data_IF_647166460309
#
_entry.id   IF_647166460309
#
_cell.length_a   1.000
_cell.length_b   1.000
_cell.length_c   1.000
_cell.angle_alpha   90.00
_cell.angle_beta   90.00
_cell.angle_gamma   90.00
#
_symmetry.space_group_name_H-M   'P 1'
#
loop_
_entity.id
_entity.type
_entity.pdbx_description
1 polymer ?
#
# COMPACT_ATOMS: atom_id res chain seq x y z
N UNK A 1 -13.81 -12.60 1.46
CA UNK A 1 -15.02 -12.48 0.44
C UNK A 1 -16.51 -12.69 0.33
N UNK A 2 -16.43 -12.89 1.82
CA UNK A 2 -18.14 -12.44 2.20
C UNK A 2 -18.45 -11.71 3.41
N UNK A 3 -18.85 -10.69 2.56
CA UNK A 3 -19.43 -9.87 3.27
C UNK A 3 -20.15 -8.25 2.94
N UNK A 4 -20.88 -8.00 1.82
CA UNK A 4 -21.28 -6.94 1.31
C UNK A 4 -22.60 -7.54 0.43
N UNK A 5 -23.41 -8.07 0.73
CA UNK A 5 -24.63 -7.84 0.50
C UNK A 5 -25.70 -7.69 1.20
N UNK A 6 -25.88 -6.22 1.48
CA UNK A 6 -26.65 -5.26 1.89
C UNK A 6 -27.67 -5.31 0.91
N UNK A 7 -29.22 -6.41 1.64
CA UNK A 7 -30.33 -6.21 0.91
C UNK A 7 -30.66 -4.85 0.19
N UNK A 8 -30.72 -5.52 -1.27
CA UNK A 8 -31.01 -4.28 -1.47
C UNK A 8 -32.61 -3.80 -2.03
N UNK A 9 -33.20 -2.92 -0.98
CA UNK A 9 -34.66 -2.74 -1.02
C UNK A 9 -34.34 -2.13 -2.40
N UNK A 10 -35.39 -2.76 -3.66
CA UNK A 10 -35.68 -1.70 -4.67
C UNK A 10 -36.88 -0.62 -4.30
N UNK A 11 -36.50 0.55 -4.73
CA UNK A 11 -37.08 1.81 -4.68
C UNK A 11 -38.48 1.46 -5.32
N UNK A 12 -39.22 0.96 -4.71
CA UNK A 12 -40.70 0.95 -5.50
C UNK A 12 -41.54 2.25 -5.49
N UNK A 13 -41.54 3.10 -6.50
CA UNK A 13 -42.13 4.31 -6.10
C UNK A 13 -42.30 4.64 -8.26
N UNK A 14 -42.90 5.72 -8.58
CA UNK A 14 -43.34 6.30 -9.62
C UNK A 14 -42.87 7.27 -9.43
N UNK A 15 -41.90 7.89 -10.68
CA UNK A 15 -41.17 8.56 -11.33
C UNK A 15 -42.23 9.30 -12.46
N UNK A 16 -43.01 10.66 -12.37
CA UNK A 16 -43.77 11.29 -13.34
C UNK A 16 -42.86 11.68 -14.36
N UNK A 17 -42.96 11.76 -14.83
CA UNK A 17 -41.42 12.42 -16.24
C UNK A 17 -42.71 13.06 -17.28
N UNK A 18 -42.58 14.14 -17.19
CA UNK A 18 -42.94 15.11 -17.74
C UNK A 18 -42.95 15.94 -18.99
N UNK A 19 -41.57 15.26 -19.22
CA UNK A 19 -41.31 16.04 -20.38
C UNK A 19 -40.11 14.46 -21.25
N UNK A 20 -41.00 14.30 -21.80
CA UNK A 20 -40.53 12.75 -22.49
C UNK A 20 -39.64 13.19 -23.72
N UNK A 21 -39.73 14.20 -24.64
CA UNK A 21 -38.98 14.45 -25.55
C UNK A 21 -37.42 15.30 -25.27
N UNK A 22 -37.01 16.20 -23.88
CA UNK A 22 -36.05 16.27 -23.14
C UNK A 22 -35.60 15.14 -22.92
N UNK A 23 -36.11 14.25 -22.08
CA UNK A 23 -35.48 12.99 -21.78
C UNK A 23 -34.62 12.27 -22.99
N UNK A 24 -35.86 12.02 -24.34
CA UNK A 24 -35.06 11.41 -25.03
C UNK A 24 -33.97 12.50 -25.82
N UNK A 25 -34.03 13.29 -25.79
CA UNK A 25 -32.84 14.35 -26.35
C UNK A 25 -31.50 14.20 -25.40
N UNK A 26 -31.72 13.97 -24.10
CA UNK A 26 -30.80 13.83 -23.03
C UNK A 26 -30.35 12.30 -23.32
N UNK A 27 -30.88 11.60 -23.60
CA UNK A 27 -30.98 10.05 -23.54
C UNK A 27 -30.10 9.80 -25.10
N UNK A 28 -30.43 10.47 -25.70
CA UNK A 28 -29.41 10.65 -27.42
C UNK A 28 -28.32 11.32 -27.12
N UNK A 29 -27.64 12.18 -26.23
CA UNK A 29 -26.37 12.76 -26.04
C UNK A 29 -25.48 11.39 -24.99
N UNK A 30 -26.29 10.25 -24.07
CA UNK A 30 -25.60 9.00 -23.52
C UNK A 30 -26.65 9.04 -21.99
N UNK A 31 -26.59 7.77 -21.86
CA UNK A 31 -27.19 6.52 -20.59
C UNK A 31 -26.69 7.76 -19.54
N UNK A 32 -25.66 8.28 -19.32
CA UNK A 32 -25.05 9.06 -18.14
C UNK A 32 -25.43 10.36 -17.92
N UNK A 33 -25.60 11.50 -18.98
CA UNK A 33 -26.17 12.48 -18.96
C UNK A 33 -27.83 12.07 -18.68
N UNK A 34 -28.55 11.38 -19.37
CA UNK A 34 -29.73 11.34 -18.93
C UNK A 34 -29.54 11.07 -17.29
N UNK A 35 -29.03 9.80 -16.97
CA UNK A 35 -28.69 9.67 -15.40
C UNK A 35 -28.81 10.30 -14.32
N UNK A 36 -27.67 11.88 -14.87
CA UNK A 36 -27.07 13.11 -14.32
C UNK A 36 -28.16 13.49 -14.09
N UNK A 37 -29.24 14.06 -14.69
CA UNK A 37 -30.10 14.96 -14.76
C UNK A 37 -31.58 14.80 -14.09
N UNK A 38 -32.00 13.08 -14.06
CA UNK A 38 -33.27 12.36 -13.36
C UNK A 38 -32.59 12.31 -11.90
N UNK A 39 -31.43 12.36 -11.72
CA UNK A 39 -30.58 12.14 -10.37
C UNK A 39 -30.53 13.36 -9.32
N UNK A 40 -30.56 14.52 -10.58
CA UNK A 40 -30.67 15.67 -9.52
C UNK A 40 -31.78 15.93 -9.35
N UNK A 41 -32.88 15.78 -10.11
CA UNK A 41 -34.19 15.90 -9.75
C UNK A 41 -35.15 15.40 -8.83
N UNK A 42 -34.63 13.84 -8.43
CA UNK A 42 -34.63 13.11 -7.81
C UNK A 42 -34.36 13.72 -6.13
N UNK A 43 -33.05 14.58 -6.37
CA UNK A 43 -32.34 14.87 -5.56
C UNK A 43 -33.23 16.23 -4.67
N UNK A 44 -33.69 17.01 -5.85
CA UNK A 44 -34.36 18.42 -5.37
C UNK A 44 -35.71 17.72 -5.03
N UNK A 45 -36.26 16.54 -5.24
CA UNK A 45 -37.76 16.06 -4.67
C UNK A 45 -37.26 15.48 -2.56
N UNK A 46 -36.57 15.37 -2.86
CA UNK A 46 -35.32 14.43 -1.65
C UNK A 46 -35.60 15.96 -0.78
N UNK A 47 -34.91 16.95 -1.09
CA UNK A 47 -34.94 18.30 -0.41
C UNK A 47 -36.31 18.67 -0.31
N UNK A 48 -37.02 18.69 -0.57
CA UNK A 48 -38.35 19.03 -0.67
C UNK A 48 -39.52 18.56 0.31
N UNK A 49 -39.01 17.00 0.26
CA UNK A 49 -39.77 16.23 1.26
C UNK A 49 -39.12 16.49 2.82
N UNK A 50 -37.25 16.80 2.74
CA UNK A 50 -36.84 17.47 4.30
C UNK A 50 -37.74 18.75 4.52
N UNK A 51 -37.89 19.38 3.47
CA UNK A 51 -38.46 21.05 4.09
C UNK A 51 -40.23 20.91 4.38
N UNK A 52 -41.10 19.89 3.93
CA UNK A 52 -42.05 19.36 3.89
C UNK A 52 -42.11 19.09 5.42
N UNK A 53 -41.09 17.86 6.02
CA UNK A 53 -41.13 17.75 7.29
C UNK A 53 -40.92 18.88 8.62
N UNK A 54 -40.67 19.40 7.69
CA UNK A 54 -39.80 21.11 8.89
C UNK A 54 -40.81 21.83 8.58
N UNK A 55 -41.86 22.59 7.49
CA UNK A 55 -42.45 23.54 7.67
C UNK A 55 -44.14 22.86 7.16
N UNK A 56 -44.42 21.66 6.85
CA UNK A 56 -45.53 21.59 6.39
C UNK A 56 -45.67 21.48 5.00
N UNK A 57 -46.72 21.27 4.26
CA UNK A 57 -47.22 20.79 2.82
C UNK A 57 -46.94 22.59 2.06
N UNK A 58 -46.45 23.12 1.18
CA UNK A 58 -46.56 24.38 0.23
C UNK A 58 -48.00 24.61 0.04
N UNK A 59 -48.14 25.67 0.64
CA UNK A 59 -49.57 26.78 0.64
C UNK A 59 -50.71 26.45 1.36
N UNK A 60 -50.57 25.31 2.65
CA UNK A 60 -50.89 24.82 3.21
C UNK A 60 -50.80 25.53 5.24
N UNK A 61 -51.48 25.81 5.72
CA UNK A 61 -51.74 26.08 6.78
C UNK A 61 -51.13 24.98 7.90
N UNK A 62 -49.88 24.87 8.24
CA UNK A 62 -49.83 23.91 9.54
C UNK A 62 -49.23 24.87 10.65
N UNK A 63 -50.25 24.53 12.02
CA UNK A 63 -50.37 24.97 12.98
C UNK A 63 -49.03 24.83 13.82
N UNK A 64 -48.47 23.04 13.39
CA UNK A 64 -47.63 22.74 14.57
C UNK A 64 -46.21 22.79 13.73
N UNK A 65 -45.77 23.56 12.61
CA UNK A 65 -44.45 24.18 11.63
C UNK A 65 -43.56 24.58 12.24
N UNK A 66 -41.89 23.53 12.51
CA UNK A 66 -41.18 23.75 13.28
C UNK A 66 -40.59 24.98 12.58
N UNK A 67 -40.59 25.51 11.50
CA UNK A 67 -39.49 26.42 10.30
C UNK A 67 -40.55 26.77 9.29
N UNK A 68 -40.02 27.95 8.40
CA UNK A 68 -40.78 28.53 7.90
C UNK A 68 -39.54 28.62 6.58
N UNK A 69 -40.17 28.54 5.44
CA UNK A 69 -39.82 28.63 3.69
C UNK A 69 -38.82 29.59 3.70
N UNK A 70 -37.57 30.09 3.08
CA UNK A 70 -36.70 31.40 2.97
C UNK A 70 -36.16 31.46 1.78
N UNK A 71 -36.66 30.85 0.48
CA UNK A 71 -35.87 30.79 -0.39
C UNK A 71 -34.98 30.05 -0.82
N UNK A 72 -34.43 30.07 -1.78
CA UNK A 72 -33.54 29.00 -2.53
C UNK A 72 -32.05 30.40 -2.34
N UNK A 73 -30.93 29.16 -2.15
CA UNK A 73 -29.73 29.37 -2.44
C UNK A 73 -28.95 28.46 -3.05
N UNK A 74 -27.98 29.01 -3.80
CA UNK A 74 -26.50 27.74 -4.72
C UNK A 74 -25.95 27.24 -3.64
N UNK A 75 -25.82 25.88 -3.90
CA UNK A 75 -25.50 24.72 -3.41
C UNK A 75 -24.64 23.48 -4.14
N UNK A 76 -23.81 23.11 -3.70
CA UNK A 76 -22.75 21.88 -4.25
C UNK A 76 -22.35 20.80 -3.95
N UNK A 77 -23.39 19.78 -4.80
CA UNK A 77 -23.73 18.60 -4.23
C UNK A 77 -22.57 17.45 -4.99
N UNK A 78 -21.94 16.35 -4.74
CA UNK A 78 -21.48 15.09 -5.42
C UNK A 78 -22.45 14.31 -6.13
N UNK A 79 -22.21 13.96 -7.38
CA UNK A 79 -22.63 13.84 -8.28
C UNK A 79 -21.57 12.73 -9.47
N UNK A 80 -21.76 11.86 -9.69
CA UNK A 80 -21.28 11.19 -10.86
C UNK A 80 -19.08 11.46 -11.07
N UNK A 81 -19.13 11.54 -9.41
CA UNK A 81 -17.33 11.62 -9.12
C UNK A 81 -16.83 12.97 -9.95
N UNK A 82 -18.26 13.84 -9.78
CA UNK A 82 -17.68 15.45 -9.59
C UNK A 82 -18.24 16.06 -8.82
N UNK A 83 -18.39 17.68 -8.45
CA UNK A 83 -19.38 18.67 -8.24
C UNK A 83 -20.36 19.29 -8.76
N UNK A 84 -21.61 19.01 -8.91
CA UNK A 84 -22.64 20.02 -9.35
C UNK A 84 -22.87 20.79 -8.61
N UNK A 85 -23.15 22.08 -9.22
CA UNK A 85 -23.96 23.55 -9.13
C UNK A 85 -25.33 23.21 -8.98
N UNK A 86 -26.35 23.52 -7.81
CA UNK A 86 -27.64 23.24 -7.91
C UNK A 86 -28.50 24.19 -7.04
N UNK A 87 -29.57 24.12 -6.55
CA UNK A 87 -30.57 25.10 -5.99
C UNK A 87 -30.77 23.91 -4.77
N UNK A 88 -30.45 24.87 -3.66
CA UNK A 88 -31.22 24.21 -2.42
C UNK A 88 -32.32 25.28 -2.01
N UNK A 89 -33.36 24.37 -1.21
CA UNK A 89 -34.26 25.05 -0.40
C UNK A 89 -33.70 25.81 0.94
N UNK A 90 -33.89 27.16 1.46
CA UNK A 90 -33.35 27.25 2.99
C UNK A 90 -35.24 27.42 3.78
N UNK A 91 -35.03 26.89 5.04
CA UNK A 91 -35.70 26.51 6.33
C UNK A 91 -35.40 27.40 7.29
N UNK A 92 -35.61 28.37 7.70
CA UNK A 92 -35.53 28.57 8.90
C UNK A 92 -36.19 28.30 10.65
N UNK A 93 -35.97 27.90 11.70
CA UNK A 93 -36.53 28.43 12.65
C UNK A 93 -37.38 28.97 12.93
N UNK A 94 -38.29 29.32 13.98
CA UNK A 94 -39.19 30.09 14.45
C UNK A 94 -38.09 31.25 15.22
N UNK A 95 -37.38 30.99 15.61
CA UNK A 95 -36.43 31.62 16.36
C UNK A 95 -34.92 32.31 15.07
N UNK A 96 -35.38 32.01 13.93
CA UNK A 96 -34.75 32.48 12.68
C UNK A 96 -33.49 32.18 12.30
N UNK A 97 -33.39 30.66 13.01
CA UNK A 97 -32.15 30.54 12.93
C UNK A 97 -31.98 29.60 11.33
N UNK A 98 -31.35 29.25 11.03
CA UNK A 98 -31.33 28.42 9.60
C UNK A 98 -30.78 26.55 10.05
N UNK A 99 -31.63 26.43 9.39
CA UNK A 99 -31.95 24.53 9.54
C UNK A 99 -30.58 23.99 8.19
N UNK A 100 -30.48 22.49 8.88
CA UNK A 100 -30.02 21.93 8.15
C UNK A 100 -31.17 20.61 7.17
N UNK A 101 -30.89 20.66 6.44
CA UNK A 101 -31.57 19.61 5.46
C UNK A 101 -31.30 18.21 5.64
N UNK A 102 -31.40 16.98 5.84
CA UNK A 102 -30.52 16.00 6.25
C UNK A 102 -30.03 15.20 4.56
N UNK A 103 -30.85 15.46 3.90
CA UNK A 103 -30.52 14.88 2.90
C UNK A 103 -29.61 15.81 2.03
N UNK A 104 -29.21 17.23 2.30
CA UNK A 104 -27.91 17.69 1.85
C UNK A 104 -27.29 17.55 2.52
N UNK A 105 -26.68 17.20 3.89
CA UNK A 105 -25.95 16.85 4.50
C UNK A 105 -25.10 15.54 3.29
N UNK A 106 -25.80 14.79 2.88
CA UNK A 106 -25.45 12.93 2.49
C UNK A 106 -24.91 13.18 1.10
N UNK A 107 -25.50 14.43 0.20
CA UNK A 107 -24.97 14.70 -1.17
C UNK A 107 -23.87 15.68 -1.43
N UNK A 108 -23.71 16.37 0.19
CA UNK A 108 -22.28 16.80 0.25
C UNK A 108 -21.29 16.49 0.79
N UNK A 109 -21.62 14.58 1.13
CA UNK A 109 -20.50 14.24 1.36
C UNK A 109 -19.45 13.61 0.15
N UNK A 110 -18.38 14.45 0.26
CA UNK A 110 -17.35 13.95 -0.52
C UNK A 110 -16.27 12.56 -0.13
N UNK A 111 -16.69 11.38 0.07
CA UNK A 111 -16.18 10.12 0.09
C UNK A 111 -15.90 9.57 -1.06
N UNK A 112 -17.62 9.30 -1.49
CA UNK A 112 -18.08 8.76 -3.05
C UNK A 112 -16.50 9.32 -3.77
N UNK A 113 -16.63 10.15 -4.22
CA UNK A 113 -15.89 11.38 -5.03
C UNK A 113 -14.13 11.06 -4.78
N UNK A 114 -13.81 11.41 -3.21
CA UNK A 114 -12.68 10.86 -2.83
C UNK A 114 -11.82 9.33 -3.37
N UNK A 115 -13.23 8.19 -3.07
CA UNK A 115 -12.78 6.89 -4.06
C UNK A 115 -12.36 7.05 -4.82
N UNK A 116 -13.26 7.46 -6.08
CA UNK A 116 -12.92 7.37 -7.35
C UNK A 116 -11.89 7.94 -8.04
N UNK A 117 -11.87 9.35 -7.18
CA UNK A 117 -9.97 10.07 -7.26
C UNK A 117 -8.58 9.33 -6.73
N UNK A 118 -9.15 8.67 -5.87
CA UNK A 118 -8.04 7.62 -5.54
C UNK A 118 -7.50 6.30 -6.15
N UNK A 119 -8.79 5.94 -6.78
CA UNK A 119 -8.68 4.96 -7.79
C UNK A 119 -8.17 5.39 -9.11
N UNK A 120 -8.58 6.50 -9.56
CA UNK A 120 -8.14 6.99 -10.99
C UNK A 120 -6.48 7.04 -10.66
N UNK A 121 -5.83 7.88 -9.42
CA UNK A 121 -4.64 8.18 -9.31
C UNK A 121 -3.97 6.83 -9.17
N UNK A 122 -4.22 5.83 -8.11
CA UNK A 122 -3.73 4.87 -8.04
C UNK A 122 -3.58 3.95 -9.18
N UNK A 123 -4.42 4.02 -10.28
CA UNK A 123 -4.34 3.35 -11.38
C UNK A 123 -3.19 4.47 -12.53
N UNK A 124 -2.65 5.35 -11.97
CA UNK A 124 -1.81 6.00 -12.32
C UNK A 124 -2.01 6.97 -13.26
N UNK A 125 -3.01 7.54 -12.96
CA UNK A 125 -3.55 8.86 -13.49
C UNK A 125 -2.82 10.04 -12.69
N UNK A 126 -2.28 11.12 -14.02
CA UNK A 126 -1.74 12.33 -12.97
C UNK A 126 -2.74 13.23 -12.85
N UNK A 127 -2.35 13.83 -11.31
CA UNK A 127 -3.45 15.12 -11.17
C UNK A 127 -3.58 15.77 -12.16
N UNK A 128 -2.74 16.23 -13.09
CA UNK A 128 -2.79 17.22 -14.17
C UNK A 128 -3.75 16.61 -15.66
N UNK A 129 -3.61 15.38 -15.38
CA UNK A 129 -4.69 14.62 -16.44
C UNK A 129 -6.20 14.60 -15.73
N UNK A 130 -6.09 14.08 -14.42
CA UNK A 130 -7.54 13.81 -13.69
C UNK A 130 -8.77 14.61 -14.52
N UNK A 131 -8.67 15.86 -14.59
CA UNK A 131 -9.53 16.75 -15.43
C UNK A 131 -10.13 15.77 -16.95
N UNK A 132 -9.09 15.21 -17.17
CA UNK A 132 -9.77 14.29 -19.15
C UNK A 132 -10.43 12.72 -18.36
N UNK A 133 -10.26 12.32 -17.48
CA UNK A 133 -10.60 11.38 -16.89
C UNK A 133 -11.98 11.69 -15.94
N UNK A 134 -12.50 12.37 -15.99
CA UNK A 134 -13.98 12.93 -15.62
C UNK A 134 -14.93 13.06 -16.81
N UNK A 135 -15.75 11.81 -17.00
CA UNK A 135 -16.62 12.04 -18.13
C UNK A 135 -17.79 13.50 -17.30
N UNK A 136 -17.74 13.86 -19.10
CA UNK A 136 -18.78 15.08 -18.81
C UNK A 136 -18.39 16.26 -17.60
N UNK A 137 -17.62 16.94 -17.92
CA UNK A 137 -16.87 18.23 -17.23
C UNK A 137 -18.34 18.88 -17.08
N UNK A 138 -19.13 19.43 -16.30
CA UNK A 138 -20.29 20.10 -16.08
C UNK A 138 -19.26 21.78 -15.98
N UNK A 139 -19.89 22.57 -16.16
CA UNK A 139 -19.16 23.86 -16.60
C UNK A 139 -18.37 24.15 -15.17
N UNK A 140 -19.05 24.01 -14.18
CA UNK A 140 -18.52 24.39 -12.68
C UNK A 140 -17.60 23.82 -12.13
N UNK A 141 -16.35 23.05 -13.10
CA UNK A 141 -15.44 22.23 -12.86
C UNK A 141 -14.15 22.71 -11.92
N UNK A 142 -14.42 23.60 -10.43
CA UNK A 142 -13.48 23.72 -9.68
C UNK A 142 -13.49 22.19 -8.69
N UNK A 143 -13.58 21.21 -8.92
CA UNK A 143 -12.99 20.19 -8.54
C UNK A 143 -12.07 19.14 -8.76
N UNK A 144 -11.53 19.36 -10.51
CA UNK A 144 -10.28 18.88 -11.16
C UNK A 144 -9.30 19.60 -11.40
N UNK A 145 -9.25 20.69 -10.47
CA UNK A 145 -7.54 21.21 -10.22
C UNK A 145 -6.65 20.33 -9.81
N UNK A 146 -5.37 20.51 -10.15
CA UNK A 146 -4.52 19.99 -9.90
C UNK A 146 -4.31 19.89 -8.01
N UNK A 147 -4.64 21.29 -7.68
CA UNK A 147 -4.68 21.88 -6.16
C UNK A 147 -5.34 21.15 -4.98
N UNK A 148 -6.67 21.17 -5.94
CA UNK A 148 -8.11 20.37 -5.75
C UNK A 148 -7.67 18.76 -5.37
N UNK A 149 -7.31 18.44 -6.47
CA UNK A 149 -7.24 16.52 -6.58
C UNK A 149 -6.26 16.12 -5.59
N UNK A 150 -4.70 17.27 -5.31
CA UNK A 150 -3.97 16.60 -4.92
C UNK A 150 -4.53 16.59 -3.14
N UNK A 151 -5.11 17.80 -2.71
CA UNK A 151 -5.79 18.05 -0.74
C UNK A 151 -7.00 16.80 -0.82
N UNK A 152 -7.60 16.23 -1.73
CA UNK A 152 -8.24 15.37 -1.76
C UNK A 152 -8.07 13.75 -1.26
N UNK A 153 -6.82 13.73 -2.42
CA UNK A 153 -5.70 12.39 -2.14
C UNK A 153 -5.59 12.51 -1.15
N UNK A 154 -4.84 13.37 -0.57
CA UNK A 154 -4.15 13.54 0.89
C UNK A 154 -5.56 13.37 1.83
N UNK A 155 -6.64 13.79 2.03
CA UNK A 155 -7.77 13.59 2.71
C UNK A 155 -8.04 11.89 2.45
N UNK A 156 -8.14 11.28 1.47
CA UNK A 156 -8.68 10.09 0.90
C UNK A 156 -7.80 9.32 1.56
N UNK A 157 -6.54 9.42 1.55
CA UNK A 157 -5.38 8.18 2.56
C UNK A 157 -5.36 8.48 3.57
N UNK A 158 -5.95 9.42 4.23
CA UNK A 158 -5.84 9.62 5.71
C UNK A 158 -6.12 8.66 6.28
N UNK A 159 -7.42 8.52 6.05
CA UNK A 159 -8.63 7.01 6.91
C UNK A 159 -7.45 5.72 6.49
N UNK A 160 -7.04 5.58 5.25
CA UNK A 160 -6.62 4.53 5.03
C UNK A 160 -5.21 4.27 5.28
N UNK A 161 -4.36 5.34 5.53
CA UNK A 161 -3.19 5.54 6.63
C UNK A 161 -3.29 5.24 8.03
N UNK A 162 -4.27 5.64 8.57
CA UNK A 162 -4.59 5.91 9.74
C UNK A 162 -4.81 4.11 10.62
N UNK A 163 -6.08 3.59 8.95
CA UNK A 163 -5.68 1.79 9.13
C UNK A 163 -4.95 1.22 8.95
N UNK A 164 -4.39 1.35 8.23
CA UNK A 164 -2.71 0.48 7.99
C UNK A 164 -2.05 0.57 9.06
N UNK A 165 -1.35 2.03 9.78
CA UNK A 165 -0.53 2.20 10.17
C UNK A 165 -0.84 1.41 12.00
N UNK A 166 -2.67 1.73 12.12
CA UNK A 166 -2.80 0.71 13.02
C UNK A 166 -3.33 -0.55 13.16
N UNK A 167 -3.32 -0.75 11.96
CA UNK A 167 -3.45 -2.18 11.90
C UNK A 167 -2.83 -3.55 12.53
N UNK A 168 -3.41 -4.07 13.72
CA UNK A 168 -3.19 -5.24 14.18
C UNK A 168 -2.59 -5.99 13.38
N UNK A 169 -1.52 -6.79 13.93
CA UNK A 169 -0.62 -7.94 13.68
C UNK A 169 -1.03 -9.41 13.87
N UNK A 170 -2.17 -10.02 13.49
CA UNK A 170 -2.81 -11.13 13.56
C UNK A 170 -1.21 -12.30 12.90
N UNK A 171 -1.72 -12.84 13.72
CA UNK A 171 -1.36 -14.39 13.00
C UNK A 171 0.44 -14.81 13.04
N UNK A 172 1.70 -15.83 12.59
CA UNK A 172 2.43 -16.13 12.19
C UNK A 172 3.79 -15.67 11.48
N UNK A 173 4.27 -15.08 11.45
CA UNK A 173 5.32 -14.97 10.18
C UNK A 173 6.40 -14.94 10.10
N UNK A 174 6.95 -16.68 10.01
CA UNK A 174 8.17 -16.81 10.07
C UNK A 174 9.29 -16.58 9.54
N UNK A 175 8.85 -15.61 8.12
CA UNK A 175 9.67 -14.95 7.18
C UNK A 175 9.40 -13.10 7.49
N UNK A 176 10.81 -12.37 7.18
CA UNK A 176 10.24 -10.70 7.49
C UNK A 176 11.14 -10.34 6.29
N UNK A 177 10.82 -9.70 5.33
CA UNK A 177 11.65 -9.02 4.35
C UNK A 177 11.15 -7.64 4.36
N UNK A 178 12.84 -7.10 4.34
CA UNK A 178 12.88 -5.62 4.28
C UNK A 178 14.17 -5.33 3.74
N UNK A 179 13.77 -3.70 3.22
CA UNK A 179 14.35 -3.00 2.05
C UNK A 179 14.12 -1.84 1.85
N UNK A 180 14.83 -0.97 1.23
CA UNK A 180 14.88 0.73 0.87
C UNK A 180 13.90 1.18 0.08
N UNK A 181 13.41 1.78 -0.41
CA UNK A 181 12.41 2.44 -1.38
C UNK A 181 12.60 4.29 -1.34
N UNK A 182 14.23 4.10 -2.68
CA UNK A 182 14.45 5.67 -2.36
C UNK A 182 13.38 6.47 -3.43
N UNK A 183 12.73 7.34 -2.84
CA UNK A 183 11.68 8.20 -3.50
C UNK A 183 12.07 9.59 -3.23
N UNK A 184 12.68 10.34 -4.39
CA UNK A 184 13.59 11.56 -4.40
C UNK A 184 14.51 11.91 -3.89
N UNK A 185 14.78 12.48 -2.64
CA UNK A 185 15.72 12.83 -1.35
C UNK A 185 15.26 11.53 -0.25
N UNK A 186 14.39 11.40 -0.10
CA UNK A 186 13.98 10.49 1.21
C UNK A 186 14.15 8.91 0.75
N UNK A 187 14.13 7.72 1.77
CA UNK A 187 14.03 6.42 1.63
C UNK A 187 12.90 6.06 2.31
N UNK A 188 11.97 5.39 1.82
CA UNK A 188 11.19 4.72 2.58
C UNK A 188 11.69 3.12 2.91
N UNK A 189 12.05 2.95 4.23
CA UNK A 189 11.74 1.10 4.75
C UNK A 189 10.76 0.86 4.65
N UNK A 190 10.48 -0.04 4.33
CA UNK A 190 9.63 -1.08 3.79
C UNK A 190 9.69 -2.87 4.42
N UNK A 191 8.82 -3.18 5.37
CA UNK A 191 8.99 -4.54 5.78
C UNK A 191 7.58 -5.47 5.18
N UNK A 192 7.86 -6.40 4.73
CA UNK A 192 6.91 -7.59 4.46
C UNK A 192 7.24 -8.81 5.28
N UNK A 193 6.33 -9.28 5.99
CA UNK A 193 5.64 -10.32 6.64
C UNK A 193 5.73 -11.52 5.10
N UNK A 194 5.79 -12.58 5.75
CA UNK A 194 5.66 -13.95 4.79
C UNK A 194 4.80 -14.44 5.79
N UNK A 195 3.40 -14.92 5.95
CA UNK A 195 2.75 -16.04 6.53
C UNK A 195 3.04 -17.40 6.74
N UNK A 196 2.71 -18.57 7.16
CA UNK A 196 3.14 -20.00 7.72
C UNK A 196 2.34 -20.46 6.23
N UNK A 197 1.43 -19.86 5.16
CA UNK A 197 0.45 -20.03 4.21
C UNK A 197 1.08 -19.83 3.15
N UNK A 198 2.47 -19.06 3.33
CA UNK A 198 3.47 -18.37 2.31
C UNK A 198 2.53 -17.04 1.31
N UNK A 199 1.28 -16.71 1.98
CA UNK A 199 0.93 -15.19 1.89
C UNK A 199 1.66 -13.68 1.87
N UNK A 200 1.89 -13.06 1.27
CA UNK A 200 2.79 -11.41 1.31
C UNK A 200 2.19 -10.64 2.05
N UNK A 201 2.31 -9.58 2.96
CA UNK A 201 1.79 -8.86 3.54
C UNK A 201 2.76 -7.77 3.81
N UNK A 202 2.04 -6.17 3.14
CA UNK A 202 3.17 -5.09 3.78
C UNK A 202 2.36 -4.70 5.36
N UNK A 203 3.48 -5.16 6.08
CA UNK A 203 3.57 -4.95 7.77
C UNK A 203 3.78 -3.51 8.34
N UNK A 204 4.68 -2.63 7.71
CA UNK A 204 5.25 -1.39 7.57
C UNK A 204 5.69 -0.88 7.07
N UNK A 205 5.94 0.27 7.36
CA UNK A 205 6.59 1.74 6.36
C UNK A 205 7.52 2.49 6.91
N UNK A 206 8.49 2.95 7.06
CA UNK A 206 8.67 4.45 7.70
C UNK A 206 9.56 5.13 6.81
N UNK A 207 9.31 6.80 6.76
CA UNK A 207 10.47 7.63 5.64
C UNK A 207 11.55 7.55 6.67
N UNK A 208 13.00 7.45 6.20
CA UNK A 208 13.82 8.02 6.61
C UNK A 208 15.02 9.14 5.63
N UNK A 209 15.56 9.86 5.64
CA UNK A 209 16.75 10.64 5.47
C UNK A 209 17.56 9.81 4.63
N UNK A 210 17.97 9.02 5.66
CA UNK A 210 18.89 7.45 4.87
C UNK A 210 18.84 6.72 5.57
N UNK A 211 19.52 5.32 5.25
CA UNK A 211 19.30 3.68 5.88
C UNK A 211 20.42 3.89 6.79
N UNK A 212 19.28 4.54 8.09
CA UNK A 212 19.58 4.88 9.67
C UNK A 212 19.29 3.84 10.26
N UNK A 213 19.96 3.27 11.29
CA UNK A 213 19.58 1.79 11.77
C UNK A 213 18.67 2.40 13.36
N UNK A 214 18.09 3.73 13.56
CA UNK A 214 17.35 3.82 14.82
C UNK A 214 16.43 4.25 13.18
N UNK A 215 15.91 4.21 12.35
CA UNK A 215 14.74 4.71 11.80
C UNK A 215 14.64 2.74 11.36
N UNK A 216 15.00 1.99 11.27
CA UNK A 216 14.52 0.91 11.27
C UNK A 216 14.23 0.05 12.61
N UNK A 217 14.82 0.68 13.51
CA UNK A 217 14.18 0.09 15.13
C UNK A 217 13.23 0.12 15.54
N UNK A 218 12.85 2.13 15.00
CA UNK A 218 11.12 2.35 15.29
C UNK A 218 10.18 1.88 14.78
N UNK A 219 10.79 1.37 13.31
CA UNK A 219 9.71 0.32 12.49
C UNK A 219 9.39 -1.09 12.98
N UNK A 220 10.27 -1.68 12.93
CA UNK A 220 10.06 -3.35 14.15
C UNK A 220 9.90 -2.89 15.63
N UNK A 221 10.21 -2.19 16.29
CA UNK A 221 9.41 -1.45 17.91
C UNK A 221 7.86 -1.19 17.15
N UNK A 222 7.85 -0.21 16.29
CA UNK A 222 5.78 -0.64 16.32
C UNK A 222 5.77 -1.71 15.51
N UNK A 223 5.88 -2.22 14.81
CA UNK A 223 5.53 -3.69 14.45
C UNK A 223 5.42 -4.65 15.45
N UNK A 224 6.19 -4.79 16.48
CA UNK A 224 6.19 -5.30 17.47
C UNK A 224 4.98 -5.14 18.96
N UNK A 225 4.64 -3.66 18.84
CA UNK A 225 3.68 -3.27 19.45
C UNK A 225 2.57 -3.22 18.95
N UNK A 226 1.78 -2.85 17.50
CA UNK A 226 1.27 -4.44 16.89
C UNK A 226 0.87 -5.21 16.83
N UNK A 227 1.83 -6.43 17.54
CA UNK A 227 1.44 -7.44 18.00
C UNK A 227 2.39 -8.29 16.78
N UNK A 228 3.35 -8.14 16.25
CA UNK A 228 4.36 -9.03 15.65
C UNK A 228 4.89 -9.76 16.27
N UNK A 229 5.05 -11.08 16.91
CA UNK A 229 5.97 -11.51 18.75
C UNK A 229 7.29 -11.50 18.09
N UNK A 230 8.00 -10.71 18.80
CA UNK A 230 9.44 -10.79 19.03
C UNK A 230 10.20 -12.42 19.39
N UNK A 231 9.43 -13.15 20.27
CA UNK A 231 10.08 -14.15 21.06
C UNK A 231 9.87 -15.46 19.76
N UNK A 232 9.31 -15.39 18.57
CA UNK A 232 9.04 -16.10 17.29
C UNK A 232 9.89 -16.10 16.63
N UNK A 233 10.73 -17.80 16.64
CA UNK A 233 11.58 -17.44 15.51
C UNK A 233 11.10 -17.05 14.31
N UNK A 234 12.21 -16.32 13.67
CA UNK A 234 12.18 -16.02 12.43
C UNK A 234 13.27 -15.51 11.63
N UNK A 235 13.05 -15.80 10.38
CA UNK A 235 13.89 -15.56 9.22
C UNK A 235 13.85 -14.05 8.71
N UNK A 236 14.98 -13.46 8.95
CA UNK A 236 14.97 -11.75 8.43
C UNK A 236 15.76 -12.07 6.85
N UNK A 237 15.11 -11.61 5.97
CA UNK A 237 16.24 -11.81 4.40
C UNK A 237 16.30 -10.41 4.37
N UNK A 238 17.59 -9.69 3.87
CA UNK A 238 17.36 -8.65 4.05
C UNK A 238 18.77 -8.17 2.72
N UNK A 239 18.76 -7.18 2.05
CA UNK A 239 19.31 -6.67 1.01
C UNK A 239 21.08 -6.48 1.47
N UNK A 240 21.07 -6.51 2.65
CA UNK A 240 23.07 -6.29 2.94
C UNK A 240 22.87 -4.73 3.83
N UNK A 241 22.07 -3.99 3.78
CA UNK A 241 22.88 -2.55 4.08
C UNK A 241 22.61 -2.84 5.45
N UNK A 242 23.77 -1.95 6.42
CA UNK A 242 24.69 -2.03 7.60
C UNK A 242 23.64 -1.77 8.16
N UNK A 243 22.73 -0.81 8.28
CA UNK A 243 21.26 -0.28 9.44
C UNK A 243 20.39 -1.72 9.23
N UNK A 244 20.01 -1.94 8.34
CA UNK A 244 18.91 -2.77 8.75
C UNK A 244 19.63 -4.28 9.71
N UNK A 245 20.63 -4.55 9.26
CA UNK A 245 21.31 -6.18 9.91
C UNK A 245 21.39 -5.38 11.32
N UNK A 246 21.99 -4.49 11.76
CA UNK A 246 22.45 -4.01 13.25
C UNK A 246 20.96 -3.32 13.59
N UNK A 247 20.03 -2.83 13.10
CA UNK A 247 18.54 -2.88 13.99
C UNK A 247 17.54 -4.01 14.26
N UNK A 248 17.91 -5.20 12.95
CA UNK A 248 17.56 -6.41 13.40
C UNK A 248 18.20 -7.23 14.61
N UNK A 249 19.87 -6.89 14.60
CA UNK A 249 20.33 -7.98 15.94
C UNK A 249 20.14 -7.01 17.04
N UNK A 250 19.75 -5.88 16.98
CA UNK A 250 19.74 -4.81 18.38
C UNK A 250 18.08 -5.34 18.59
N UNK A 251 17.68 -5.57 17.78
CA UNK A 251 15.60 -5.65 18.82
C UNK A 251 15.74 -7.09 18.94
N UNK A 252 16.33 -8.00 18.07
CA UNK A 252 16.30 -9.41 18.60
C UNK A 252 17.06 -10.13 18.83
N UNK A 253 18.89 -9.69 18.71
CA UNK A 253 19.19 -10.64 19.18
C UNK A 253 19.95 -11.77 18.61
N UNK A 254 19.83 -12.58 19.37
CA UNK A 254 21.28 -13.85 19.08
C UNK A 254 19.63 -14.71 18.62
N UNK A 255 18.22 -14.33 18.94
CA UNK A 255 17.63 -15.58 17.82
C UNK A 255 16.66 -15.03 16.55
N UNK A 256 17.62 -13.68 16.08
CA UNK A 256 17.60 -13.14 14.87
C UNK A 256 18.04 -14.07 13.34
N UNK A 257 17.78 -14.58 13.17
CA UNK A 257 18.08 -15.35 11.51
C UNK A 257 18.43 -14.37 10.40
N UNK A 258 19.51 -14.26 10.02
CA UNK A 258 19.57 -13.22 8.80
C UNK A 258 19.79 -13.95 7.89
N UNK A 259 19.08 -13.85 6.52
CA UNK A 259 19.61 -13.96 5.25
C UNK A 259 20.37 -13.17 4.33
N UNK A 260 21.50 -12.58 3.80
CA UNK A 260 21.35 -11.37 3.01
C UNK A 260 21.15 -12.10 1.55
N UNK A 261 20.71 -10.80 0.85
CA UNK A 261 19.86 -10.95 -0.27
C UNK A 261 21.47 -11.54 -1.10
N UNK A 262 21.39 -12.83 -1.73
CA UNK A 262 22.62 -13.15 -2.84
C UNK A 262 22.91 -12.38 -4.00
N UNK A 263 21.36 -11.66 -4.53
CA UNK A 263 21.44 -10.67 -5.75
C UNK A 263 22.25 -9.53 -5.28
N UNK A 264 21.50 -9.06 -4.24
CA UNK A 264 22.60 -7.70 -3.86
C UNK A 264 24.12 -7.90 -3.56
N UNK A 265 24.50 -8.98 -2.78
CA UNK A 265 25.90 -9.48 -2.55
C UNK A 265 26.51 -9.71 -3.94
N UNK A 266 26.13 -10.48 -4.89
CA UNK A 266 26.74 -10.43 -6.14
C UNK A 266 27.06 -8.87 -6.73
N UNK A 267 26.07 -8.32 -6.96
CA UNK A 267 26.18 -7.07 -7.50
C UNK A 267 27.23 -6.00 -6.55
N UNK A 268 27.19 -6.12 -5.52
CA UNK A 268 27.99 -5.70 -4.40
C UNK A 268 29.48 -5.80 -4.58
N UNK A 269 30.07 -6.95 -4.99
CA UNK A 269 31.16 -7.74 -5.10
C UNK A 269 31.70 -7.32 -7.11
N UNK A 270 30.30 -7.32 -7.69
CA UNK A 270 30.92 -7.04 -9.23
C UNK A 270 31.06 -5.61 -9.57
N UNK A 271 30.47 -4.77 -8.37
CA UNK A 271 30.98 -3.27 -8.74
C UNK A 271 32.51 -2.41 -8.77
N UNK A 272 32.79 -3.35 -7.77
CA UNK A 272 34.47 -3.22 -7.49
C UNK A 272 35.26 -4.15 -8.35
N UNK A 273 34.89 -4.97 -9.95
CA UNK A 273 35.92 -5.33 -10.63
C UNK A 273 35.76 -4.79 -11.97
N UNK A 274 36.62 -4.54 -13.00
CA UNK A 274 36.71 -4.22 -14.38
C UNK A 274 35.40 -5.13 -14.96
N UNK A 275 34.85 -4.60 -16.28
CA UNK A 275 33.91 -5.32 -17.21
C UNK A 275 34.50 -6.35 -17.32
N UNK A 276 35.80 -7.11 -17.69
CA UNK A 276 36.10 -8.13 -18.15
C UNK A 276 36.28 -9.37 -17.57
N UNK A 277 36.27 -8.72 -15.86
CA UNK A 277 36.34 -10.20 -15.01
C UNK A 277 34.97 -10.49 -14.07
N UNK A 278 33.87 -9.38 -14.57
CA UNK A 278 32.41 -9.27 -13.81
C UNK A 278 31.71 -10.67 -14.21
N UNK A 279 32.38 -11.48 -15.87
CA UNK A 279 30.99 -12.30 -16.38
C UNK A 279 32.02 -13.58 -15.61
N UNK A 280 33.14 -13.55 -15.58
CA UNK A 280 33.76 -14.70 -14.96
C UNK A 280 33.07 -15.02 -12.79
N UNK A 281 33.46 -14.25 -12.95
CA UNK A 281 33.03 -13.52 -10.82
C UNK A 281 31.67 -13.91 -11.07
N UNK A 282 30.87 -13.24 -11.62
CA UNK A 282 29.34 -14.21 -11.51
C UNK A 282 29.01 -15.12 -11.98
N UNK A 283 29.79 -15.64 -12.85
CA UNK A 283 29.03 -17.03 -12.92
C UNK A 283 29.68 -18.24 -11.44
N UNK A 284 31.13 -17.89 -10.91
CA UNK A 284 31.27 -18.54 -10.33
C UNK A 284 30.70 -18.28 -8.69
N UNK A 285 30.40 -17.22 -8.31
CA UNK A 285 29.19 -16.74 -7.14
C UNK A 285 27.92 -17.41 -7.32
N UNK A 286 27.39 -17.77 -8.94
CA UNK A 286 26.29 -18.36 -9.14
C UNK A 286 26.32 -19.98 -9.03
N UNK A 287 27.47 -19.90 -9.28
CA UNK A 287 27.78 -21.75 -9.24
C UNK A 287 27.71 -21.66 -7.60
N UNK A 288 28.61 -21.54 -6.76
CA UNK A 288 28.36 -21.83 -5.13
C UNK A 288 27.53 -21.19 -4.86
N UNK A 289 26.67 -20.65 -4.97
CA UNK A 289 25.17 -20.50 -4.47
C UNK A 289 24.35 -21.65 -4.49
N UNK A 290 24.71 -22.24 -6.11
CA UNK A 290 23.65 -23.25 -6.26
C UNK A 290 23.74 -24.51 -5.82
N UNK A 291 25.29 -24.78 -5.06
CA UNK A 291 25.40 -26.00 -4.51
C UNK A 291 24.64 -26.12 -3.29
N UNK A 292 24.02 -27.11 -3.28
CA UNK A 292 23.15 -27.75 -2.55
C UNK A 292 23.10 -28.16 -0.65
N UNK A 293 24.63 -28.31 -0.69
CA UNK A 293 25.56 -28.30 0.70
C UNK A 293 26.09 -27.38 1.02
N UNK A 294 26.24 -26.59 2.26
CA UNK A 294 26.79 -25.44 3.23
C UNK A 294 28.04 -25.78 3.10
N UNK A 295 28.37 -26.47 3.15
CA UNK A 295 30.04 -27.08 3.48
C UNK A 295 30.84 -26.71 1.88
N UNK A 296 30.39 -27.57 0.84
CA UNK A 296 30.51 -27.20 -0.28
C UNK A 296 30.29 -25.87 -0.89
N UNK A 297 29.19 -25.10 -0.63
CA UNK A 297 28.98 -23.58 -0.79
C UNK A 297 30.16 -22.79 -0.44
N UNK A 298 30.37 -22.88 0.79
CA UNK A 298 31.04 -22.17 1.57
C UNK A 298 32.74 -22.45 1.23
N UNK A 299 33.01 -23.40 0.90
CA UNK A 299 34.45 -23.79 0.25
C UNK A 299 34.73 -22.92 -1.06
N UNK A 300 33.57 -23.12 -2.06
CA UNK A 300 33.54 -22.39 -3.26
C UNK A 300 33.84 -20.95 -3.47
N UNK A 301 32.86 -20.45 -2.05
CA UNK A 301 33.34 -19.13 -2.29
C UNK A 301 34.68 -18.43 -1.51
N UNK A 302 35.03 -19.63 -0.68
CA UNK A 302 36.20 -19.08 0.21
C UNK A 302 37.41 -18.75 -0.43
N UNK A 303 37.75 -20.34 -1.87
CA UNK A 303 38.18 -20.06 -3.08
C UNK A 303 38.29 -18.74 -4.24
N UNK A 304 37.14 -18.71 -4.13
CA UNK A 304 36.89 -17.45 -4.91
C UNK A 304 37.50 -16.52 -4.18
N UNK A 305 36.99 -16.08 -3.09
CA UNK A 305 37.96 -15.23 -2.33
C UNK A 305 39.08 -15.15 -1.99
N UNK A 306 39.99 -16.19 -2.65
CA UNK A 306 41.30 -16.46 -2.00
C UNK A 306 41.87 -15.70 -3.39
N UNK A 307 41.21 -15.90 -4.46
CA UNK A 307 41.98 -15.60 -6.04
C UNK A 307 41.30 -14.00 -5.97
N UNK A 308 40.20 -13.41 -5.43
CA UNK A 308 40.06 -12.13 -5.68
C UNK A 308 40.51 -11.10 -4.84
N UNK A 309 41.55 -11.79 -3.40
CA UNK A 309 42.12 -11.36 -2.81
C UNK A 309 43.82 -11.22 -3.61
N UNK A 310 44.34 -11.85 -4.10
CA UNK A 310 45.49 -11.02 -4.89
C UNK A 310 45.26 -10.37 -5.53
N UNK A 311 44.03 -10.00 -6.70
CA UNK A 311 43.66 -9.53 -7.80
C UNK A 311 42.44 -8.25 -7.50
N UNK A 312 41.82 -8.27 -6.74
CA UNK A 312 41.29 -7.29 -6.68
C UNK A 312 40.65 -7.09 -5.14
N UNK A 313 41.51 -6.94 -4.01
CA UNK A 313 41.08 -6.73 -2.66
C UNK A 313 39.82 -6.02 -2.06
N UNK A 314 39.31 -5.38 -3.24
CA UNK A 314 37.79 -4.42 -2.59
C UNK A 314 36.80 -5.57 -2.59
N UNK A 315 37.21 -6.63 -4.12
CA UNK A 315 35.80 -7.27 -4.25
C UNK A 315 35.52 -8.17 -3.56
N UNK A 316 37.04 -8.70 -2.49
CA UNK A 316 37.39 -9.98 -1.75
C UNK A 316 36.58 -9.34 -0.54
N UNK A 317 37.08 -7.99 -0.27
CA UNK A 317 36.73 -7.39 1.17
C UNK A 317 35.02 -7.35 0.81
N UNK A 318 34.35 -7.30 -0.22
CA UNK A 318 33.07 -7.22 -0.53
C UNK A 318 32.39 -8.31 -0.23
N UNK A 319 33.09 -9.48 -0.69
CA UNK A 319 32.61 -10.63 -0.69
C UNK A 319 32.77 -11.97 1.06
N UNK A 320 33.72 -10.90 1.62
CA UNK A 320 34.04 -11.41 3.05
C UNK A 320 33.15 -11.05 4.15
N UNK A 321 32.47 -9.73 3.82
CA UNK A 321 31.18 -8.86 4.66
C UNK A 321 29.94 -9.45 4.49
N UNK A 322 29.85 -10.56 5.45
CA UNK A 322 28.61 -11.19 5.70
C UNK A 322 28.61 -11.87 4.65
N UNK A 323 29.43 -13.28 4.46
CA UNK A 323 29.69 -14.38 3.41
C UNK A 323 28.66 -15.13 4.60
N UNK A 324 28.92 -15.61 5.69
CA UNK A 324 27.77 -16.09 6.22
C UNK A 324 26.64 -16.42 5.99
N UNK A 325 26.21 -15.01 6.08
CA UNK A 325 24.30 -14.58 6.49
C UNK A 325 23.73 -14.33 4.42
N UNK A 326 24.55 -14.84 3.81
CA UNK A 326 24.23 -15.22 2.47
C UNK A 326 24.53 -16.79 2.16
N UNK A 327 24.74 -17.66 2.93
CA UNK A 327 24.31 -18.96 3.34
C UNK A 327 23.49 -19.51 4.70
N UNK A 328 23.08 -18.23 5.00
CA UNK A 328 22.07 -19.06 6.05
C UNK A 328 20.89 -20.08 5.21
N UNK A 329 20.67 -19.98 4.63
CA UNK A 329 19.11 -21.13 3.81
C UNK A 329 19.74 -22.06 3.68
N UNK A 330 21.34 -22.24 3.41
CA UNK A 330 22.05 -23.65 3.39
C UNK A 330 21.72 -24.04 4.07
N UNK A 331 22.42 -22.85 5.35
CA UNK A 331 22.58 -24.38 6.73
C UNK A 331 21.37 -24.34 7.05
N UNK A 332 20.30 -23.56 7.14
CA UNK A 332 18.90 -23.91 7.64
C UNK A 332 18.13 -25.46 6.22
N UNK A 333 19.39 -25.76 6.05
CA UNK A 333 19.18 -27.30 5.06
C UNK A 333 17.63 -26.82 3.69
N UNK A 334 17.37 -25.72 3.78
CA UNK A 334 16.03 -25.21 3.22
C UNK A 334 16.00 -26.18 1.56
N UNK A 335 14.95 -26.35 1.40
CA UNK A 335 14.41 -27.18 -0.25
C UNK A 335 14.36 -26.27 -1.21
N UNK A 336 14.98 -26.80 -2.76
CA UNK A 336 14.42 -26.12 -3.41
C UNK A 336 14.09 -24.64 -3.74
N UNK A 337 12.40 -24.40 -4.22
CA UNK A 337 11.95 -23.44 -4.84
C UNK A 337 11.76 -22.38 -3.32
N UNK A 338 12.06 -22.97 -2.01
CA UNK A 338 11.84 -21.96 -0.85
C UNK A 338 13.32 -21.62 -0.46
N UNK A 339 14.45 -22.34 -0.79
CA UNK A 339 15.48 -21.73 -0.70
C UNK A 339 16.26 -20.38 -1.84
N UNK A 340 15.70 -21.18 -3.05
CA UNK A 340 15.37 -19.69 -3.86
C UNK A 340 14.89 -18.87 -3.86
N UNK A 341 13.65 -18.62 -3.70
CA UNK A 341 12.80 -17.30 -2.83
C UNK A 341 13.44 -16.95 -1.58
N UNK A 342 13.57 -17.56 -0.93
CA UNK A 342 14.37 -16.49 0.27
C UNK A 342 15.90 -16.37 0.13
N UNK A 343 16.83 -16.95 -0.61
CA UNK A 343 18.29 -16.10 -0.91
C UNK A 343 18.18 -15.14 -1.23
N UNK A 344 17.56 -14.26 -1.54
CA UNK A 344 16.93 -13.23 -2.21
C UNK A 344 16.03 -12.11 -1.49
N UNK A 345 15.98 -10.92 -1.72
CA UNK A 345 15.03 -10.14 -1.62
C UNK A 345 13.66 -9.79 -2.81
N UNK A 346 13.55 -10.33 -3.73
CA UNK A 346 13.34 -10.58 -5.25
C UNK A 346 12.06 -10.23 -4.81
N UNK A 347 11.12 -11.04 -4.22
CA UNK A 347 9.86 -10.10 -3.33
C UNK A 347 9.11 -8.68 -3.19
N UNK A 348 10.14 -8.33 -2.34
CA UNK A 348 10.22 -7.16 -1.80
C UNK A 348 10.66 -5.87 -3.28
N UNK A 349 11.70 -6.13 -4.07
CA UNK A 349 11.87 -5.66 -5.11
C UNK A 349 10.74 -6.05 -6.13
N UNK A 350 9.99 -6.76 -6.43
CA UNK A 350 8.93 -6.84 -7.28
C UNK A 350 8.03 -5.63 -6.40
N UNK A 351 7.77 -5.38 -5.04
CA UNK A 351 6.68 -4.76 -4.46
C UNK A 351 7.18 -3.59 -4.65
N UNK A 352 8.42 -3.16 -4.37
CA UNK A 352 9.51 -1.70 -4.47
C UNK A 352 8.95 -1.27 -6.34
N UNK A 353 9.48 -2.33 -6.84
CA UNK A 353 8.99 -2.02 -8.33
C UNK A 353 8.00 -1.62 -8.62
N UNK A 354 6.97 -2.44 -8.19
CA UNK A 354 5.05 -2.30 -8.59
C UNK A 354 4.48 -0.80 -8.01
N UNK A 355 5.07 -0.48 -6.91
CA UNK A 355 5.11 0.86 -6.01
C UNK A 355 5.30 1.84 -6.73
N UNK A 356 6.28 2.08 -7.11
CA UNK A 356 7.13 2.95 -8.08
C UNK A 356 6.39 2.87 -9.62
N UNK A 357 6.10 2.11 -10.07
CA UNK A 357 4.92 1.73 -10.86
C UNK A 357 3.89 2.92 -11.29
N UNK A 358 2.70 2.53 -10.00
CA UNK A 358 1.67 3.14 -9.51
C UNK A 358 2.24 4.62 -9.28
N UNK A 359 3.26 5.14 -8.46
CA UNK A 359 3.62 6.33 -7.91
C UNK A 359 4.40 7.03 -9.23
N UNK A 360 4.88 6.30 -10.20
CA UNK A 360 5.88 7.20 -11.26
C UNK A 360 5.72 8.62 -11.68
N UNK A 361 4.67 9.00 -11.77
CA UNK A 361 4.29 10.48 -11.98
C UNK A 361 4.33 11.39 -11.09
N UNK A 362 4.81 11.03 -9.61
CA UNK A 362 4.80 12.12 -8.46
C UNK A 362 6.24 12.35 -8.70
N UNK A 363 6.62 13.29 -8.97
CA UNK A 363 8.56 13.36 -9.42
C UNK A 363 9.13 14.48 -7.95
N UNK A 364 7.88 14.92 -7.84
CA UNK A 364 8.63 16.10 -6.14
C UNK A 364 7.68 16.16 -5.35
N UNK A 365 8.62 15.36 -4.35
CA UNK A 365 8.19 14.73 -3.21
C UNK A 365 8.59 16.18 -1.81
N UNK A 366 7.31 16.78 -1.20
CA UNK A 366 7.54 17.98 -0.79
C UNK A 366 8.27 18.10 1.11
N UNK A 367 7.86 16.94 1.54
CA UNK A 367 8.24 16.66 2.94
C UNK A 367 8.28 15.27 3.03
N UNK A 368 8.43 14.50 4.41
CA UNK A 368 8.63 13.05 4.81
C UNK A 368 6.72 12.52 4.41
N UNK A 369 5.82 12.95 5.31
CA UNK A 369 4.83 12.88 5.31
C UNK A 369 3.98 12.55 3.95
N UNK A 370 4.52 13.48 2.75
CA UNK A 370 3.61 13.10 1.73
C UNK A 370 4.34 12.07 0.46
N UNK A 371 6.12 11.83 1.01
CA UNK A 371 6.51 10.35 0.71
C UNK A 371 5.54 9.09 1.16
N UNK A 372 5.81 9.41 2.30
CA UNK A 372 5.31 7.56 3.10
C UNK A 372 3.64 7.85 2.49
N UNK A 373 2.80 9.00 2.23
CA UNK A 373 1.40 9.05 1.94
C UNK A 373 1.12 7.93 0.87
N UNK A 374 2.55 7.92 -0.26
CA UNK A 374 2.38 8.09 -1.68
C UNK A 374 3.02 6.36 -1.71
N UNK A 375 4.19 6.17 -0.66
CA UNK A 375 4.58 4.68 -0.76
C UNK A 375 3.28 3.95 0.00
N UNK A 376 2.83 4.49 0.72
CA UNK A 376 1.89 3.37 1.91
C UNK A 376 0.83 3.05 0.52
N UNK A 377 0.23 4.03 -0.41
CA UNK A 377 -0.74 4.54 -1.28
C UNK A 377 -0.44 2.67 -2.42
N UNK A 378 0.81 3.37 -2.80
CA UNK A 378 1.47 2.54 -3.91
C UNK A 378 1.01 0.86 -3.32
N UNK A 379 2.11 0.55 -2.16
CA UNK A 379 2.43 -0.79 -1.16
C UNK A 379 1.02 -1.49 -1.40
N UNK A 380 0.04 -0.66 -0.99
CA UNK A 380 -1.53 -1.50 -0.24
C UNK A 380 -2.07 -1.65 -1.79
N UNK A 381 -2.10 -0.81 -2.61
CA UNK A 381 -2.89 -1.41 -3.98
C UNK A 381 -1.66 -2.12 -4.61
N UNK A 382 -0.60 -2.65 -4.49
CA UNK A 382 0.51 -3.33 -5.03
C UNK A 382 -0.39 -5.19 -4.09
N UNK A 383 -0.15 -4.83 -2.62
CA UNK A 383 -0.54 -5.98 -1.96
C UNK A 383 -1.81 -6.66 -2.69
N UNK A 384 -2.88 -5.60 -2.87
CA UNK A 384 -4.18 -6.66 -3.89
C UNK A 384 -3.56 -7.91 -4.39
N UNK A 385 -2.63 -7.65 -5.54
CA UNK A 385 -2.04 -8.76 -6.48
C UNK A 385 -1.07 -9.85 -6.12
N UNK A 386 -0.79 -9.55 -4.53
CA UNK A 386 -0.19 -10.51 -4.07
C UNK A 386 -0.35 -12.00 -4.04
N UNK A 387 0.64 -12.94 -4.59
CA UNK A 387 0.47 -14.35 -5.17
C UNK A 387 1.36 -14.59 -3.51
N UNK A 388 1.23 -15.44 -3.34
CA UNK A 388 1.96 -16.69 -2.39
C UNK A 388 3.43 -16.91 -2.67
N UNK A 389 4.46 -16.97 -2.14
CA UNK A 389 5.91 -17.46 -2.05
C UNK A 389 5.87 -18.79 -3.20
N UNK A 390 6.87 -18.90 -3.76
CA UNK A 390 7.19 -20.32 -4.56
C UNK A 390 7.89 -20.82 -3.15
N UNK A 391 7.61 -22.20 -3.51
CA UNK A 391 7.79 -23.06 -2.40
C UNK A 391 7.24 -23.27 -0.85
N UNK A 392 5.84 -22.52 -1.20
CA UNK A 392 5.16 -22.39 0.52
C UNK A 392 4.79 -23.04 1.13
N UNK A 393 4.91 -24.71 0.04
CA UNK A 393 4.28 -25.90 1.02
C UNK A 393 5.60 -26.44 1.85
N UNK A 394 6.76 -25.58 2.01
CA UNK A 394 7.88 -26.02 2.82
C UNK A 394 8.35 -25.32 3.36
N UNK A 395 7.54 -24.06 3.88
CA UNK A 395 7.54 -23.19 4.82
C UNK A 395 7.56 -24.10 6.30
N UNK A 396 6.95 -25.50 6.66
CA UNK A 396 6.81 -26.18 7.89
C UNK A 396 8.41 -26.33 8.15
N UNK A 397 9.22 -26.87 6.89
CA UNK A 397 10.43 -26.98 7.24
C UNK A 397 12.01 -25.72 7.54
N UNK A 398 11.43 -24.90 7.42
CA UNK A 398 12.15 -23.77 7.61
C UNK A 398 11.21 -23.16 8.97
N UNK A 399 10.24 -23.44 9.50
CA UNK A 399 10.37 -23.56 11.02
C UNK A 399 10.57 -24.34 12.10
N UNK A 400 10.29 -25.66 11.51
CA UNK A 400 11.13 -26.55 12.04
C UNK A 400 12.50 -26.45 12.34
N UNK A 401 13.05 -25.95 11.32
CA UNK A 401 14.52 -25.73 11.08
C UNK A 401 15.14 -23.97 12.44
N UNK A 402 14.29 -23.34 12.14
CA UNK A 402 14.42 -22.68 13.09
C UNK A 402 13.69 -22.45 14.47
N UNK A 403 12.80 -23.07 14.80
CA UNK A 403 12.66 -23.60 16.32
C UNK A 403 13.83 -24.82 16.75
N UNK A 404 14.28 -25.42 16.17
CA UNK A 404 15.66 -26.15 16.73
C UNK A 404 16.69 -25.13 17.36
N UNK A 405 16.75 -23.80 16.44
CA UNK A 405 18.13 -23.42 16.26
C UNK A 405 17.81 -22.47 17.34
N UNK A 406 16.58 -22.16 17.81
CA UNK A 406 16.31 -21.27 19.03
C UNK A 406 16.52 -21.98 20.13
N UNK A 407 15.95 -23.54 20.28
CA UNK A 407 16.07 -24.16 21.57
C UNK A 407 17.16 -24.30 21.72
N UNK A 408 18.40 -24.99 20.96
CA UNK A 408 20.14 -25.57 20.91
C UNK A 408 20.72 -24.03 21.23
N UNK A 409 20.28 -23.06 20.91
CA UNK A 409 21.27 -22.03 20.30
C UNK A 409 22.49 -22.19 19.33
N UNK A 410 22.76 -23.32 18.76
CA UNK A 410 23.95 -23.70 18.09
C UNK A 410 23.62 -24.39 16.62
N UNK A 411 24.14 -23.71 15.80
CA UNK A 411 24.16 -24.08 14.35
C UNK A 411 24.33 -25.63 14.19
N UNK A 412 25.44 -26.37 14.90
CA UNK A 412 25.86 -27.97 14.64
C UNK A 412 24.30 -28.56 14.67
N UNK A 413 23.68 -28.53 15.89
CA UNK A 413 22.09 -29.31 15.56
C UNK A 413 21.38 -29.38 14.63
N UNK A 414 21.57 -28.60 13.45
CA UNK A 414 21.11 -29.23 12.32
C UNK A 414 22.03 -29.95 11.22
N UNK A 415 22.97 -29.88 11.71
CA UNK A 415 23.92 -30.95 10.81
C UNK A 415 23.32 -32.21 11.09
N UNK A 416 23.23 -32.73 12.33
CA UNK A 416 23.08 -34.27 12.80
C UNK A 416 21.11 -34.75 12.41
N UNK A 417 20.76 -33.71 11.92
CA UNK A 417 19.27 -34.25 11.33
C UNK A 417 19.67 -34.11 9.91
#
# INVERSE_FOLDING_TARGET
MKEYQKKQGLVKGSIEVLDTELLMALASEGLLALSLQVGLEVFRQMLDTDVEALAGAKGIHNPDRRAYRHGTEPTRVVMGGQKVTTQRPRVRSKDGAELQLPTLGLFQNEDPLNRALLSRLLSGVSTRKYARTVDEPTEDASCVSKSEVSRRFAKAMESQMDEFFKRRIEGRYPILMMDGLALGKMTVMAAMGIDVEGRKRILGLIEGGSENSEVVKTLLADLIERGLDPSEPRLYVLDGGKALHKAVTDVFGKSAVIQRCQVHKKRNVLAHLPDSEQTRVSIALTMAYREFDYAKAKSALELLLKDLSYRYPRAADSLREGLEETLTVHRLKLPGLLRQTLSSTNAMESANSGCMGIIRRVCNFKNGAMTLRYAAAGFLEVERGFRRIKGFRQIPVLQSALGRLTETGVWSTLESA
#
